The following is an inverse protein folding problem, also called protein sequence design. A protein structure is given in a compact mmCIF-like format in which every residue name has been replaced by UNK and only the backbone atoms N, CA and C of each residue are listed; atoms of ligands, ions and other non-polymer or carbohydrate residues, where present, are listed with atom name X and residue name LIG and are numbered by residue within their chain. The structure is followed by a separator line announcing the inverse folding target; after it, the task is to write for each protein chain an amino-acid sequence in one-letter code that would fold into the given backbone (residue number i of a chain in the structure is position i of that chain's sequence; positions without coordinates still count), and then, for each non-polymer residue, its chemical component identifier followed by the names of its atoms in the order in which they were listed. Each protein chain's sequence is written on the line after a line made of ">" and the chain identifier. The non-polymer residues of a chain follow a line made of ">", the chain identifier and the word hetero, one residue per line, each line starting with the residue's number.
data_IF_316392534700
#
_entry.id   IF_316392534700
#
_cell.length_a   1.000
_cell.length_b   1.000
_cell.length_c   1.000
_cell.angle_alpha   90.00
_cell.angle_beta   90.00
_cell.angle_gamma   90.00
#
_symmetry.space_group_name_H-M   'P 1'
#
loop_
_entity.id
_entity.type
_entity.pdbx_description
1 polymer ?
#
# COMPACT_ATOMS: atom_id res chain seq x y z
N UNK A 1 16.74 -51.79 35.76
CA UNK A 1 16.72 -49.80 35.18
C UNK A 1 17.96 -48.98 35.73
N UNK A 2 18.55 -48.12 34.80
CA UNK A 2 19.58 -47.50 34.79
C UNK A 2 19.49 -46.21 35.75
N UNK A 3 20.08 -46.26 36.80
CA UNK A 3 20.35 -45.28 38.02
C UNK A 3 20.15 -43.70 37.41
N UNK A 4 20.62 -43.44 36.02
CA UNK A 4 20.65 -42.08 35.61
C UNK A 4 19.20 -41.96 35.28
N UNK A 5 18.14 -42.47 34.71
CA UNK A 5 17.16 -42.92 34.66
C UNK A 5 15.89 -42.21 36.03
N UNK A 6 16.01 -43.19 36.66
CA UNK A 6 15.81 -42.83 38.37
C UNK A 6 16.08 -41.33 38.87
N UNK A 7 17.34 -41.08 38.41
CA UNK A 7 17.78 -39.70 39.04
C UNK A 7 17.02 -38.30 37.89
N UNK A 8 17.02 -38.78 36.83
CA UNK A 8 15.95 -37.98 35.68
C UNK A 8 14.68 -37.78 36.12
N UNK A 9 13.99 -39.20 36.40
CA UNK A 9 12.68 -39.33 36.69
C UNK A 9 12.36 -38.44 37.85
N UNK A 10 12.79 -38.42 39.01
CA UNK A 10 13.21 -37.57 40.50
C UNK A 10 13.25 -36.45 40.07
N UNK A 11 14.12 -35.91 39.37
CA UNK A 11 14.37 -34.19 39.25
C UNK A 11 13.28 -33.87 38.70
N UNK A 12 12.62 -34.37 37.57
CA UNK A 12 11.24 -34.68 37.00
C UNK A 12 10.22 -34.17 38.02
N UNK A 13 9.92 -34.67 38.49
CA UNK A 13 9.01 -35.39 39.59
C UNK A 13 8.90 -33.85 40.79
N UNK A 14 10.32 -33.64 41.13
CA UNK A 14 10.42 -32.30 42.10
C UNK A 14 10.37 -30.96 41.23
N UNK A 15 10.78 -31.10 39.81
CA UNK A 15 9.99 -29.54 38.73
C UNK A 15 8.65 -29.55 39.01
N UNK A 16 7.97 -30.69 38.43
CA UNK A 16 6.66 -30.93 38.58
C UNK A 16 5.74 -30.45 39.50
N UNK A 17 6.14 -30.24 40.37
CA UNK A 17 5.60 -30.01 42.59
C UNK A 17 6.20 -29.06 42.62
N UNK A 18 7.25 -28.53 41.99
CA UNK A 18 7.51 -26.69 42.22
C UNK A 18 6.41 -25.86 41.32
N UNK A 19 6.50 -26.28 40.23
CA UNK A 19 5.13 -25.77 39.29
C UNK A 19 3.84 -25.77 39.63
N UNK A 20 3.42 -26.73 40.35
CA UNK A 20 2.16 -27.26 41.06
C UNK A 20 1.91 -25.73 41.91
N UNK A 21 2.77 -25.45 42.52
CA UNK A 21 2.96 -24.04 43.75
C UNK A 21 2.87 -22.58 42.85
N UNK A 22 2.88 -22.61 41.36
CA UNK A 22 2.85 -21.42 40.60
C UNK A 22 1.24 -21.22 40.43
N UNK A 23 0.52 -20.01 40.71
CA UNK A 23 -0.89 -19.59 40.17
C UNK A 23 -1.03 -20.42 38.46
N UNK A 24 -2.33 -21.33 38.42
CA UNK A 24 -2.29 -21.66 37.33
C UNK A 24 -3.25 -20.75 36.72
N UNK A 25 -2.76 -20.12 35.57
CA UNK A 25 -3.25 -19.28 34.36
C UNK A 25 -4.07 -19.90 33.33
N UNK A 26 -4.37 -21.14 33.50
CA UNK A 26 -5.55 -21.64 32.77
C UNK A 26 -4.49 -22.03 30.95
N UNK A 27 -3.12 -22.11 31.40
CA UNK A 27 -2.71 -22.18 29.75
C UNK A 27 -1.43 -23.78 30.11
N UNK A 28 -1.34 -24.33 28.79
CA UNK A 28 -0.83 -25.40 28.74
C UNK A 28 0.57 -24.86 29.13
N UNK A 29 1.34 -26.20 29.86
CA UNK A 29 3.02 -25.43 30.34
C UNK A 29 3.67 -26.91 29.97
N UNK A 30 4.37 -26.41 28.75
CA UNK A 30 5.62 -27.81 28.66
C UNK A 30 7.02 -27.31 29.33
N UNK A 31 7.41 -27.92 29.65
CA UNK A 31 9.01 -28.81 30.73
C UNK A 31 9.33 -29.29 29.38
N UNK A 32 10.82 -28.93 29.17
CA UNK A 32 11.94 -29.27 28.46
C UNK A 32 12.95 -29.47 29.66
N UNK A 33 13.13 -30.71 29.86
CA UNK A 33 14.62 -30.79 30.63
C UNK A 33 15.68 -31.63 30.02
N UNK A 34 16.55 -30.50 29.33
CA UNK A 34 18.00 -30.94 28.46
C UNK A 34 19.28 -31.60 29.01
N UNK A 35 20.03 -32.58 28.81
CA UNK A 35 20.70 -32.93 30.20
C UNK A 35 22.04 -33.08 29.12
N UNK A 36 22.99 -31.42 29.13
CA UNK A 36 24.71 -31.37 28.68
C UNK A 36 25.52 -32.02 29.38
N UNK A 37 26.39 -32.51 28.12
CA UNK A 37 27.42 -33.66 28.26
C UNK A 37 28.19 -33.14 29.70
N UNK A 38 29.45 -34.23 30.03
CA UNK A 38 29.75 -34.55 31.04
C UNK A 38 30.86 -33.65 30.81
N UNK A 39 30.86 -32.67 31.37
CA UNK A 39 32.20 -31.42 31.51
C UNK A 39 31.64 -30.68 33.35
N UNK A 40 32.92 -30.98 34.02
CA UNK A 40 33.04 -30.93 35.38
C UNK A 40 32.64 -29.19 35.47
N UNK A 41 31.20 -28.50 36.42
CA UNK A 41 31.29 -27.29 36.80
C UNK A 41 30.92 -26.16 35.44
N UNK A 42 29.64 -26.53 35.37
CA UNK A 42 28.45 -25.49 35.62
C UNK A 42 27.25 -25.86 35.23
N UNK A 43 26.07 -25.82 36.57
CA UNK A 43 25.28 -26.30 36.05
C UNK A 43 24.64 -24.00 35.93
N UNK A 44 23.78 -23.98 34.47
CA UNK A 44 23.04 -22.76 34.50
C UNK A 44 21.73 -22.42 34.43
N UNK A 45 21.25 -22.40 35.97
CA UNK A 45 20.08 -22.23 35.98
C UNK A 45 19.87 -21.29 35.35
N UNK A 46 19.34 -21.07 34.04
CA UNK A 46 18.61 -19.47 33.60
C UNK A 46 17.69 -20.16 33.42
N UNK A 47 16.11 -18.98 34.11
CA UNK A 47 15.16 -19.28 33.48
C UNK A 47 14.82 -18.23 32.25
N UNK A 48 15.18 -18.59 31.08
CA UNK A 48 14.67 -18.13 29.91
C UNK A 48 13.08 -17.93 29.54
N UNK A 49 12.58 -16.98 30.10
CA UNK A 49 10.90 -17.07 29.84
C UNK A 49 11.07 -15.94 28.77
N UNK A 50 11.40 -16.75 27.36
CA UNK A 50 11.34 -16.10 25.99
C UNK A 50 9.55 -16.00 26.00
N UNK A 51 9.08 -14.91 26.46
CA UNK A 51 7.65 -14.75 26.41
C UNK A 51 6.97 -14.19 25.03
N UNK A 52 7.05 -15.12 23.88
CA UNK A 52 7.06 -14.70 22.47
C UNK A 52 5.31 -13.66 22.75
N UNK A 53 6.03 -12.54 22.74
CA UNK A 53 4.01 -11.86 22.81
C UNK A 53 3.23 -12.73 21.68
N UNK A 54 1.74 -12.61 21.63
CA UNK A 54 0.92 -12.86 21.21
C UNK A 54 1.38 -12.43 19.70
N UNK A 55 2.06 -13.36 18.87
CA UNK A 55 2.60 -12.45 17.18
C UNK A 55 1.06 -11.80 16.16
N UNK A 56 1.03 -10.75 16.50
CA UNK A 56 -0.14 -10.40 15.52
C UNK A 56 -0.26 -11.55 14.41
N UNK A 57 -1.43 -12.04 14.02
CA UNK A 57 -2.49 -12.62 13.45
C UNK A 57 -1.62 -12.45 11.58
N UNK A 58 -0.70 -13.48 11.23
CA UNK A 58 -0.31 -13.18 9.90
C UNK A 58 -1.40 -12.73 8.94
N UNK A 59 -1.02 -11.46 8.36
CA UNK A 59 -2.12 -10.97 7.18
C UNK A 59 -2.61 -12.20 6.62
N UNK A 60 -3.46 -12.76 6.05
CA UNK A 60 -3.84 -13.83 5.16
C UNK A 60 -3.44 -13.39 4.09
N UNK A 61 -3.10 -14.29 3.36
CA UNK A 61 -2.54 -14.36 1.64
C UNK A 61 -4.03 -14.80 1.04
N UNK A 62 -4.22 -14.42 0.10
CA UNK A 62 -5.19 -14.23 -0.92
C UNK A 62 -5.47 -15.62 -1.21
N UNK A 63 -4.71 -16.51 -0.91
CA UNK A 63 -4.93 -18.18 -1.20
C UNK A 63 -5.41 -18.94 -0.13
N UNK A 64 -5.51 -18.26 1.27
CA UNK A 64 -6.12 -18.46 2.90
C UNK A 64 -7.65 -18.52 2.89
N UNK A 65 -7.86 -16.79 1.73
CA UNK A 65 -9.28 -16.58 1.76
C UNK A 65 -10.67 -17.28 1.49
N UNK A 66 -11.60 -16.72 2.33
CA UNK A 66 -12.89 -17.65 1.52
C UNK A 66 -13.63 -16.80 0.39
N UNK A 67 -14.15 -17.69 -0.27
CA UNK A 67 -14.64 -17.34 -1.53
C UNK A 67 -15.17 -16.21 -1.56
N UNK A 68 -16.45 -16.16 -0.40
CA UNK A 68 -17.05 -14.57 -1.02
C UNK A 68 -16.13 -13.55 0.03
N UNK A 69 -15.09 -13.50 0.84
CA UNK A 69 -14.12 -12.81 1.01
C UNK A 69 -13.41 -12.06 -0.33
N UNK A 70 -13.09 -13.00 -1.02
CA UNK A 70 -12.74 -12.40 -2.21
C UNK A 70 -13.38 -12.33 -3.73
N UNK A 71 -14.81 -12.59 -3.56
CA UNK A 71 -15.51 -11.58 -4.03
C UNK A 71 -15.88 -10.38 -3.88
N UNK A 72 -16.12 -10.15 -2.65
CA UNK A 72 -15.87 -8.77 -1.89
C UNK A 72 -14.79 -7.81 -2.41
N UNK A 73 -13.53 -8.75 -2.39
CA UNK A 73 -11.87 -7.92 -2.34
C UNK A 73 -12.40 -7.70 -4.09
N UNK A 74 -12.48 -8.52 -4.41
CA UNK A 74 -12.93 -8.30 -6.02
C UNK A 74 -14.05 -6.63 -6.58
N UNK A 75 -15.13 -6.72 -5.87
CA UNK A 75 -16.28 -5.42 -6.13
C UNK A 75 -15.13 -4.28 -5.37
N UNK A 76 -14.27 -3.83 -4.38
CA UNK A 76 -13.82 -2.82 -3.70
C UNK A 76 -12.57 -2.99 -4.85
N UNK A 77 -11.90 -4.14 -5.39
CA UNK A 77 -10.86 -3.34 -6.33
C UNK A 77 -11.56 -2.69 -7.48
N UNK A 78 -12.73 -3.35 -8.45
CA UNK A 78 -13.46 -2.68 -9.26
C UNK A 78 -13.54 -1.29 -8.65
N UNK A 79 -14.57 -0.76 -7.94
CA UNK A 79 -14.43 0.25 -7.21
C UNK A 79 -13.89 1.49 -7.37
N UNK A 80 -12.36 0.80 -7.09
CA UNK A 80 -11.10 1.47 -6.62
C UNK A 80 -10.40 2.21 -8.11
N UNK A 81 -10.62 0.95 -9.12
CA UNK A 81 -10.20 0.89 -9.99
C UNK A 81 -10.96 2.10 -11.00
N UNK A 82 -12.12 2.36 -10.66
CA UNK A 82 -13.28 3.15 -11.16
C UNK A 82 -12.61 4.75 -10.96
N UNK A 83 -12.90 4.93 -9.46
CA UNK A 83 -12.21 6.03 -9.12
C UNK A 83 -10.94 6.31 -9.20
N UNK A 84 -10.19 5.49 -9.13
CA UNK A 84 -8.65 5.79 -9.92
C UNK A 84 -8.42 6.58 -11.09
N UNK A 85 -8.95 5.65 -12.39
CA UNK A 85 -9.76 6.00 -13.60
C UNK A 85 -9.84 7.34 -13.77
N UNK A 86 -11.31 7.90 -12.59
CA UNK A 86 -11.60 9.24 -12.28
C UNK A 86 -10.59 10.41 -11.69
N UNK A 87 -10.12 9.67 -11.23
CA UNK A 87 -8.79 10.45 -10.54
C UNK A 87 -7.45 11.18 -11.46
N UNK A 88 -7.15 9.80 -12.71
CA UNK A 88 -6.80 10.38 -13.83
C UNK A 88 -7.48 11.35 -14.48
N UNK A 89 -8.27 11.87 -14.93
CA UNK A 89 -8.85 12.76 -15.29
C UNK A 89 -9.19 13.56 -14.59
N UNK A 90 -9.88 13.95 -13.85
CA UNK A 90 -10.65 15.14 -12.84
C UNK A 90 -9.61 15.05 -11.22
N UNK A 91 -8.44 15.77 -12.00
CA UNK A 91 -7.31 15.89 -10.89
C UNK A 91 -7.00 17.35 -10.79
N UNK A 92 -6.53 17.84 -10.18
CA UNK A 92 -6.44 19.64 -9.91
C UNK A 92 -5.17 19.94 -11.24
N UNK A 93 -4.34 19.52 -11.68
CA UNK A 93 -3.06 19.98 -12.64
C UNK A 93 -3.99 19.83 -14.00
N UNK A 94 -4.76 18.37 -14.34
CA UNK A 94 -5.41 18.94 -15.41
C UNK A 94 -6.43 20.09 -15.41
N UNK A 95 -7.43 20.28 -14.28
CA UNK A 95 -8.25 21.63 -14.11
C UNK A 95 -7.48 22.59 -14.37
N UNK A 96 -6.38 22.78 -13.96
CA UNK A 96 -5.40 24.01 -14.24
C UNK A 96 -4.80 24.39 -15.57
N UNK A 97 -4.48 22.87 -16.00
CA UNK A 97 -4.58 22.93 -18.03
C UNK A 97 -5.40 23.30 -18.68
N UNK A 98 -6.45 22.57 -18.38
CA UNK A 98 -7.93 22.96 -19.20
C UNK A 98 -8.44 24.43 -18.78
N UNK A 99 -8.39 24.75 -17.83
CA UNK A 99 -8.48 26.41 -17.33
C UNK A 99 -7.36 27.21 -18.26
N UNK A 100 -6.17 27.23 -18.38
CA UNK A 100 -5.01 27.77 -19.04
C UNK A 100 -5.65 27.70 -20.64
N UNK A 101 -5.56 26.36 -20.90
CA UNK A 101 -5.67 26.34 -22.29
C UNK A 101 -7.52 26.93 -22.78
N UNK A 102 -8.29 26.97 -21.88
CA UNK A 102 -9.51 27.52 -22.24
C UNK A 102 -8.80 29.46 -22.42
N UNK A 103 -8.50 29.88 -21.69
CA UNK A 103 -7.99 31.10 -21.82
C UNK A 103 -7.37 31.50 -22.93
N UNK A 104 -6.69 30.73 -23.63
CA UNK A 104 -5.77 31.24 -24.22
C UNK A 104 -6.94 30.99 -25.57
N UNK A 105 -7.54 30.25 -25.83
CA UNK A 105 -8.74 30.32 -26.62
C UNK A 105 -9.30 30.73 -26.74
N UNK A 106 -10.14 31.23 -25.21
CA UNK A 106 -10.71 32.48 -25.39
C UNK A 106 -10.32 33.99 -26.02
N UNK A 107 -9.14 34.25 -25.42
CA UNK A 107 -8.10 35.18 -25.81
C UNK A 107 -7.56 35.39 -27.43
N UNK A 108 -7.94 34.01 -27.84
CA UNK A 108 -7.74 34.32 -29.33
C UNK A 108 -8.82 34.78 -30.54
N UNK A 109 -9.78 33.68 -30.17
CA UNK A 109 -11.32 33.94 -30.44
C UNK A 109 -11.87 35.56 -30.49
N UNK A 110 -11.35 35.69 -29.24
CA UNK A 110 -11.94 37.77 -28.38
C UNK A 110 -11.12 38.65 -29.60
N UNK A 111 -9.42 38.16 -29.73
CA UNK A 111 -8.77 38.60 -30.56
C UNK A 111 -9.49 38.76 -32.34
N UNK A 112 -9.80 37.78 -32.55
CA UNK A 112 -10.08 36.73 -34.23
C UNK A 112 -11.63 37.62 -34.20
N UNK A 113 -12.56 38.45 -33.11
CA UNK A 113 -13.37 39.09 -33.15
C UNK A 113 -13.33 40.68 -33.62
N UNK A 114 -12.52 40.92 -32.62
CA UNK A 114 -12.01 42.41 -32.46
C UNK A 114 -11.57 42.57 -34.04
N UNK A 115 -10.66 41.78 -34.94
CA UNK A 115 -10.45 41.69 -36.15
C UNK A 115 -11.38 42.12 -37.23
N UNK A 116 -12.24 40.80 -36.94
CA UNK A 116 -13.33 40.42 -38.36
C UNK A 116 -14.43 41.90 -38.09
N UNK A 117 -14.95 42.14 -36.55
CA UNK A 117 -16.08 43.17 -36.59
C UNK A 117 -15.88 44.53 -35.52
N UNK A 118 -14.48 44.37 -34.92
CA UNK A 118 -14.34 45.76 -34.55
C UNK A 118 -12.89 46.98 -34.66
N UNK A 119 -13.04 47.37 -36.22
CA UNK A 119 -12.16 47.60 -36.83
C UNK A 119 -11.07 47.43 -36.64
N UNK A 120 -10.59 46.30 -36.61
CA UNK A 120 -9.37 45.93 -37.26
C UNK A 120 -7.99 46.44 -35.97
N UNK A 121 -8.16 47.37 -35.22
CA UNK A 121 -7.23 47.55 -34.17
C UNK A 121 -6.78 46.79 -33.12
N UNK A 122 -6.32 45.78 -33.49
CA UNK A 122 -5.53 44.55 -32.44
C UNK A 122 -4.78 44.97 -31.57
N UNK A 123 -4.48 45.98 -30.82
CA UNK A 123 -3.89 46.37 -29.97
C UNK A 123 -2.76 45.00 -29.25
N UNK A 124 -3.53 44.28 -29.02
CA UNK A 124 -2.96 43.00 -27.86
C UNK A 124 -2.51 42.20 -28.83
N UNK A 125 -2.00 42.13 -29.96
CA UNK A 125 -1.39 40.74 -31.11
C UNK A 125 0.02 41.79 -31.61
N UNK A 126 0.34 42.81 -30.90
CA UNK A 126 1.53 43.90 -31.85
C UNK A 126 2.47 42.93 -30.04
N UNK A 127 3.51 42.56 -31.12
CA UNK A 127 4.82 41.87 -30.53
C UNK A 127 5.57 42.99 -29.74
N UNK A 128 5.03 43.14 -28.36
CA UNK A 128 5.80 44.20 -27.46
C UNK A 128 6.77 43.47 -26.61
N UNK A 129 8.12 43.77 -26.33
CA UNK A 129 8.91 43.13 -24.73
C UNK A 129 7.74 42.70 -23.90
N UNK A 130 6.68 43.28 -23.26
CA UNK A 130 6.12 43.33 -23.00
C UNK A 130 4.87 42.07 -22.53
N UNK A 131 4.64 42.05 -24.02
CA UNK A 131 3.39 40.53 -24.66
C UNK A 131 4.01 39.27 -24.72
N UNK A 132 5.75 39.46 -25.37
CA UNK A 132 6.66 38.18 -25.14
C UNK A 132 6.99 37.81 -24.16
N UNK A 133 7.27 38.50 -22.80
CA UNK A 133 7.25 37.78 -21.52
C UNK A 133 6.24 37.36 -21.23
N UNK A 134 4.93 37.79 -21.73
CA UNK A 134 3.68 37.51 -20.90
C UNK A 134 3.64 35.95 -21.53
N UNK A 135 4.15 35.68 -23.15
CA UNK A 135 3.52 34.32 -23.47
C UNK A 135 4.80 33.19 -23.23
N UNK A 136 6.25 33.84 -22.67
CA UNK A 136 6.87 32.88 -22.65
C UNK A 136 6.28 32.32 -20.97
N UNK A 137 6.39 33.25 -20.23
CA UNK A 137 5.44 32.88 -18.65
C UNK A 137 4.25 31.72 -18.68
N UNK A 138 3.52 32.06 -19.43
CA UNK A 138 2.42 31.27 -19.60
C UNK A 138 2.92 29.90 -20.21
N UNK A 139 3.33 29.85 -21.12
CA UNK A 139 3.99 28.25 -21.85
C UNK A 139 4.99 27.88 -21.22
N UNK A 140 5.68 28.06 -20.28
CA UNK A 140 6.54 27.76 -18.46
C UNK A 140 5.64 27.18 -17.92
N UNK A 141 4.64 28.01 -17.74
CA UNK A 141 3.01 27.30 -16.37
C UNK A 141 2.44 26.12 -17.11
N UNK A 142 2.73 26.10 -18.62
CA UNK A 142 1.64 24.81 -18.99
C UNK A 142 2.45 23.97 -19.13
N UNK A 143 4.07 23.95 -19.10
CA UNK A 143 5.00 23.11 -19.54
C UNK A 143 4.59 22.43 -18.19
N UNK A 144 4.91 23.43 -16.86
CA UNK A 144 4.90 22.98 -15.63
C UNK A 144 3.85 21.83 -15.26
N UNK A 145 2.51 22.57 -15.76
CA UNK A 145 1.41 21.74 -15.15
C UNK A 145 0.98 20.51 -16.25
N UNK A 146 1.67 20.20 -17.62
CA UNK A 146 1.39 19.05 -18.09
C UNK A 146 2.48 17.77 -17.90
N UNK A 147 3.78 18.70 -17.57
CA UNK A 147 4.81 17.47 -16.37
C UNK A 147 4.26 16.94 -15.23
N UNK A 148 3.72 18.04 -14.61
CA UNK A 148 2.94 17.47 -13.39
C UNK A 148 1.55 16.37 -13.61
N UNK A 149 0.47 16.56 -14.24
CA UNK A 149 -0.35 15.76 -14.65
C UNK A 149 0.48 14.42 -15.34
N UNK A 150 1.13 14.01 -16.03
CA UNK A 150 1.93 13.14 -16.66
C UNK A 150 2.36 12.74 -15.84
N UNK A 151 2.89 13.34 -14.38
CA UNK A 151 3.26 12.64 -13.40
C UNK A 151 2.12 11.28 -12.50
N UNK A 152 1.23 12.20 -12.51
CA UNK A 152 -0.13 12.18 -11.69
C UNK A 152 -0.53 10.87 -12.33
N UNK A 153 -1.10 10.90 -13.72
CA UNK A 153 -1.45 9.95 -14.56
C UNK A 153 -0.48 8.33 -14.56
N UNK A 154 1.07 8.85 -14.40
CA UNK A 154 1.67 7.59 -14.32
C UNK A 154 1.38 6.95 -13.43
N UNK A 155 1.56 7.40 -11.74
CA UNK A 155 1.08 7.01 -10.78
C UNK A 155 -0.24 6.13 -10.59
N UNK A 156 -1.10 6.60 -10.86
CA UNK A 156 -2.55 6.36 -11.26
C UNK A 156 -2.49 5.07 -11.90
N UNK A 157 -2.02 5.16 -13.28
CA UNK A 157 -2.00 3.89 -13.75
C UNK A 157 -1.25 2.80 -13.54
N UNK A 158 -0.30 3.00 -12.72
CA UNK A 158 0.39 1.85 -11.50
C UNK A 158 -0.55 1.38 -10.66
N UNK A 159 -1.22 2.13 -9.77
CA UNK A 159 -2.41 1.70 -8.83
C UNK A 159 -3.67 0.78 -9.82
N UNK A 160 -4.27 1.12 -11.06
CA UNK A 160 -4.58 0.59 -12.18
C UNK A 160 -4.62 -0.58 -12.57
N UNK A 161 -3.21 -0.72 -12.97
CA UNK A 161 -2.37 -2.37 -13.19
C UNK A 161 -2.29 -3.26 -12.13
N UNK A 162 -2.08 -2.59 -11.02
CA UNK A 162 -1.84 -3.75 -9.73
C UNK A 162 -3.14 -3.82 -9.59
N UNK A 163 -4.55 -3.29 -8.94
CA UNK A 163 -5.49 -3.48 -8.78
C UNK A 163 -5.82 -4.75 -9.93
N UNK A 164 -5.89 -5.00 -11.23
CA UNK A 164 -6.14 -5.46 -12.34
C UNK A 164 -5.32 -6.94 -12.09
N UNK A 165 -4.02 -6.63 -11.75
CA UNK A 165 -3.35 -8.28 -11.54
C UNK A 165 -3.93 -8.70 -10.36
N UNK A 166 -4.40 -8.40 -8.71
CA UNK A 166 -4.78 -8.82 -7.92
C UNK A 166 -6.46 -8.91 -8.09
N UNK A 167 -6.85 -8.40 -9.43
CA UNK A 167 -8.33 -9.36 -9.37
C UNK A 167 -8.25 -10.31 -10.18
N UNK A 168 -7.20 -10.23 -11.38
CA UNK A 168 -7.04 -11.57 -12.23
C UNK A 168 -6.42 -12.69 -11.33
N UNK A 169 -5.62 -12.56 -10.36
CA UNK A 169 -5.47 -13.47 -9.43
C UNK A 169 -6.32 -13.85 -8.42
N UNK A 170 -7.36 -13.31 -8.37
CA UNK A 170 -8.61 -13.78 -7.85
C UNK A 170 -9.50 -14.43 -8.47
N UNK A 171 -9.41 -14.02 -9.60
CA UNK A 171 -10.38 -15.00 -10.75
C UNK A 171 -9.88 -16.18 -10.72
N UNK A 172 -8.61 -16.45 -11.08
CA UNK A 172 -7.41 -17.63 -10.72
C UNK A 172 -7.77 -18.42 -9.97
N UNK A 173 -7.98 -17.94 -8.60
CA UNK A 173 -8.26 -18.40 -7.17
C UNK A 173 -9.63 -19.10 -6.99
N UNK A 174 -10.41 -18.49 -7.54
CA UNK A 174 -12.16 -18.35 -7.38
C UNK A 174 -12.30 -19.69 -8.84
N UNK A 175 -11.50 -19.38 -10.22
CA UNK A 175 -11.83 -20.48 -10.86
C UNK A 175 -11.26 -22.09 -10.67
N UNK A 176 -10.41 -22.06 -9.79
CA UNK A 176 -9.45 -23.44 -9.62
C UNK A 176 -10.26 -24.16 -8.40
N UNK A 177 -10.87 -23.11 -7.52
CA UNK A 177 -11.97 -24.03 -6.06
C UNK A 177 -13.34 -24.16 -6.96
N UNK A 178 -13.22 -23.64 -8.12
CA UNK A 178 -15.40 -23.68 -8.64
C UNK A 178 -14.97 -25.10 -9.87
N UNK A 179 -13.51 -25.43 -9.82
CA UNK A 179 -13.10 -27.17 -10.90
C UNK A 179 -12.83 -28.13 -9.76
#
# INVERSE_FOLDING_TARGET
>A
MDNREEKLRTIAEQVVDSLKLLPQDGQERQVTISVGGNSHGSIHVGSVVNINPPTPPRPRELHERDGQELLAMKQQLLTKNKDAKWRCYFNTPCLLFFSLVLMAFGFALWNAYMVLWGGGSSGLLLFNEKTLVIFVSWSVLIYICGKKMDKHRKIENIIIDENKNIIDTINVILRRRNS
#
